data_IF_218375684161
#
_entry.id   IF_218375684161
#
_cell.length_a   1.000
_cell.length_b   1.000
_cell.length_c   1.000
_cell.angle_alpha   90.00
_cell.angle_beta   90.00
_cell.angle_gamma   90.00
#
_symmetry.space_group_name_H-M   'P 1'
#
loop_
_entity.id
_entity.type
_entity.pdbx_description
1 polymer ?
#
# COMPACT_ATOMS: atom_id res chain seq x y z
N UNK A 1 -6.80 13.51 -10.54
CA UNK A 1 -6.54 12.39 -9.53
C UNK A 1 -8.07 11.62 -9.24
N UNK A 2 -8.50 11.93 -8.20
CA UNK A 2 -9.08 12.30 -7.22
C UNK A 2 -10.61 11.51 -7.68
N UNK A 3 -11.37 12.44 -8.91
CA UNK A 3 -12.27 12.27 -9.59
C UNK A 3 -12.47 10.93 -10.52
N UNK A 4 -10.97 10.37 -11.03
CA UNK A 4 -10.98 9.41 -11.59
C UNK A 4 -10.73 7.80 -10.43
N UNK A 5 -10.48 8.41 -9.53
CA UNK A 5 -10.30 6.82 -8.14
C UNK A 5 -12.24 7.07 -7.93
N UNK A 6 -12.68 7.91 -7.67
CA UNK A 6 -14.04 7.79 -7.30
C UNK A 6 -15.11 6.91 -7.87
N UNK A 7 -14.54 7.82 -9.68
CA UNK A 7 -15.64 7.22 -10.83
C UNK A 7 -15.22 5.14 -10.98
N UNK A 8 -13.89 5.08 -11.00
CA UNK A 8 -13.88 3.93 -10.61
C UNK A 8 -14.19 2.75 -9.53
N UNK A 9 -14.67 3.76 -8.47
CA UNK A 9 -14.86 2.78 -7.15
C UNK A 9 -16.53 2.79 -7.15
N UNK A 10 -17.54 4.00 -7.88
CA UNK A 10 -18.82 3.89 -8.24
C UNK A 10 -19.18 3.38 -10.10
N UNK A 11 -18.04 2.99 -10.59
CA UNK A 11 -18.51 2.73 -11.63
C UNK A 11 -19.32 1.30 -11.93
N UNK A 12 -20.86 1.39 -12.39
CA UNK A 12 -21.55 -0.10 -12.08
C UNK A 12 -20.90 -0.83 -12.98
N UNK A 13 -20.36 -0.59 -13.49
CA UNK A 13 -19.75 -1.91 -14.88
C UNK A 13 -18.94 -3.06 -14.22
N UNK A 14 -18.70 -3.20 -12.77
CA UNK A 14 -17.66 -3.74 -11.92
C UNK A 14 -18.48 -3.96 -10.82
N UNK A 15 -18.39 -5.29 -10.50
CA UNK A 15 -19.38 -6.30 -9.19
C UNK A 15 -18.79 -5.76 -8.08
N UNK A 16 -20.09 -5.29 -7.11
CA UNK A 16 -19.77 -4.44 -5.76
C UNK A 16 -18.62 -5.28 -5.13
N UNK A 17 -18.43 -6.05 -4.79
CA UNK A 17 -17.48 -7.13 -4.00
C UNK A 17 -16.12 -6.78 -4.51
N UNK A 18 -15.99 -6.53 -6.40
CA UNK A 18 -14.54 -6.69 -6.38
C UNK A 18 -13.83 -4.73 -6.65
N UNK A 19 -14.79 -4.06 -6.71
CA UNK A 19 -14.97 -2.35 -6.31
C UNK A 19 -14.68 -2.55 -4.44
N UNK A 20 -15.07 -3.03 -3.73
CA UNK A 20 -15.11 -3.40 -2.21
C UNK A 20 -13.18 -3.48 -1.89
N UNK A 21 -12.95 -4.75 -2.48
CA UNK A 21 -11.55 -5.15 -2.40
C UNK A 21 -10.30 -4.84 -2.92
N UNK A 22 -10.82 -3.84 -3.84
CA UNK A 22 -9.68 -2.95 -4.61
C UNK A 22 -9.38 -1.61 -3.47
N UNK A 23 -10.92 -1.14 -3.31
CA UNK A 23 -11.16 0.31 -2.39
C UNK A 23 -10.66 -0.27 -1.03
N UNK A 24 -10.77 -1.50 -0.48
CA UNK A 24 -9.52 -2.03 0.70
C UNK A 24 -8.08 -1.71 0.95
N UNK A 25 -7.80 -2.21 -0.47
CA UNK A 25 -6.66 -2.60 -0.75
C UNK A 25 -5.56 -0.91 -1.06
N UNK A 26 -6.58 0.16 -0.90
CA UNK A 26 -6.43 1.54 -0.84
C UNK A 26 -5.73 2.05 0.56
N UNK A 27 -6.75 1.17 1.87
CA UNK A 27 -6.53 1.73 3.10
C UNK A 27 -5.16 1.76 3.38
N UNK A 28 -3.84 1.09 2.68
CA UNK A 28 -2.60 1.09 3.54
C UNK A 28 -2.42 2.84 2.91
N UNK A 29 -2.57 3.18 2.56
CA UNK A 29 -2.47 4.41 1.84
C UNK A 29 -3.10 5.58 2.61
N UNK A 30 -3.73 5.27 3.07
CA UNK A 30 -4.96 6.08 4.24
C UNK A 30 -4.06 5.85 5.47
N UNK A 31 -3.54 4.98 5.81
CA UNK A 31 -2.85 5.28 7.17
C UNK A 31 -0.88 5.33 6.91
N UNK A 32 -0.94 5.61 5.37
CA UNK A 32 0.42 6.25 4.89
C UNK A 32 1.11 7.31 5.49
N UNK A 33 0.23 9.14 5.79
CA UNK A 33 0.96 9.86 6.66
C UNK A 33 1.41 9.48 8.12
N UNK A 34 0.93 8.65 8.81
CA UNK A 34 1.23 8.24 9.85
C UNK A 34 2.80 7.63 9.98
N UNK A 35 2.58 6.69 8.91
CA UNK A 35 3.65 5.53 8.31
C UNK A 35 4.85 6.65 8.23
N UNK A 36 4.92 7.62 7.34
CA UNK A 36 5.98 8.57 6.85
C UNK A 36 5.74 9.59 8.15
N UNK A 37 5.37 9.74 9.17
CA UNK A 37 5.93 10.57 10.08
C UNK A 37 6.45 9.52 11.18
N UNK A 38 6.04 8.55 11.24
CA UNK A 38 6.65 7.90 12.52
C UNK A 38 7.90 7.62 11.73
N UNK A 39 8.51 6.93 10.39
CA UNK A 39 9.44 7.10 9.87
C UNK A 39 10.78 8.39 9.56
N UNK A 40 10.02 8.96 10.04
CA UNK A 40 11.01 10.41 10.14
C UNK A 40 11.41 10.63 11.66
N UNK A 41 10.43 10.50 12.42
CA UNK A 41 10.66 10.51 13.82
C UNK A 41 11.28 9.61 14.54
N UNK A 42 11.70 8.17 13.82
CA UNK A 42 12.45 7.24 14.49
C UNK A 42 13.95 7.36 13.69
N UNK A 43 13.82 7.93 12.37
CA UNK A 43 15.45 8.73 12.22
C UNK A 43 15.96 9.37 13.00
N UNK A 44 14.84 10.40 13.53
CA UNK A 44 15.88 11.50 14.48
C UNK A 44 16.35 11.12 15.96
N UNK A 45 15.57 10.13 16.23
CA UNK A 45 15.73 9.46 17.29
C UNK A 45 16.55 8.45 17.42
N UNK A 46 16.92 8.13 16.43
CA UNK A 46 18.45 7.23 16.22
C UNK A 46 19.44 8.23 16.22
N UNK A 47 19.62 9.55 17.20
CA UNK A 47 20.72 10.26 17.13
C UNK A 47 22.11 9.47 17.15
N UNK A 48 23.18 9.30 16.15
CA UNK A 48 24.01 9.27 15.87
C UNK A 48 24.99 7.75 15.26
N UNK A 49 23.68 6.94 15.17
CA UNK A 49 23.86 5.86 13.52
C UNK A 49 24.18 6.61 12.79
N UNK A 50 25.25 6.36 11.75
CA UNK A 50 25.72 6.79 10.10
C UNK A 50 24.11 6.59 9.58
N UNK A 51 23.48 7.55 8.86
CA UNK A 51 22.64 6.90 7.69
C UNK A 51 23.05 6.48 6.78
N UNK A 52 23.04 4.97 7.28
CA UNK A 52 23.24 4.06 5.78
C UNK A 52 22.58 4.93 4.54
N UNK A 53 23.52 4.34 3.62
CA UNK A 53 22.51 4.23 2.03
C UNK A 53 21.31 3.21 2.59
N UNK A 54 21.43 2.09 2.72
CA UNK A 54 20.63 1.10 3.30
C UNK A 54 19.23 1.88 3.67
N UNK A 55 19.30 2.72 4.74
CA UNK A 55 18.52 3.45 5.76
C UNK A 55 17.59 4.15 4.80
N UNK A 56 18.65 5.20 4.46
CA UNK A 56 17.70 5.97 2.97
C UNK A 56 16.94 5.27 1.91
N UNK A 57 17.60 4.35 2.06
CA UNK A 57 16.69 3.23 0.79
C UNK A 57 15.50 2.50 1.41
N UNK A 58 15.73 2.38 2.33
CA UNK A 58 14.30 1.79 3.18
C UNK A 58 13.28 3.01 3.16
N UNK A 59 13.87 4.17 4.31
CA UNK A 59 12.94 5.67 4.16
C UNK A 59 12.10 5.81 2.62
N UNK A 60 13.09 5.76 1.60
CA UNK A 60 12.63 5.83 0.19
C UNK A 60 11.62 4.83 0.03
N UNK A 61 11.59 3.91 -0.37
CA UNK A 61 11.16 2.63 -0.52
C UNK A 61 9.52 2.55 -0.02
N UNK A 62 9.87 3.03 1.51
CA UNK A 62 8.62 3.27 2.10
C UNK A 62 7.53 4.58 1.45
N UNK A 63 8.06 5.93 1.28
CA UNK A 63 7.63 6.62 0.63
C UNK A 63 7.06 6.36 -0.68
N UNK A 64 7.82 5.48 -1.28
CA UNK A 64 7.23 5.31 -2.87
C UNK A 64 6.39 4.39 -2.65
N UNK A 65 5.63 3.72 -1.51
CA UNK A 65 4.95 2.40 -1.53
C UNK A 65 3.55 2.78 -1.68
N UNK A 66 2.86 3.84 -1.14
CA UNK A 66 1.39 4.59 -1.71
C UNK A 66 1.40 4.95 -2.92
N UNK A 67 2.45 5.26 -3.90
CA UNK A 67 2.63 5.17 -5.41
C UNK A 67 2.00 3.96 -6.29
N UNK A 68 3.32 3.12 -5.70
CA UNK A 68 2.79 1.50 -6.27
C UNK A 68 1.36 1.39 -5.79
N UNK A 69 0.60 1.38 -4.69
CA UNK A 69 -0.23 0.77 -4.36
C UNK A 69 -1.62 1.63 -5.18
N UNK A 70 -1.35 3.01 -5.51
CA UNK A 70 -2.24 3.57 -6.35
C UNK A 70 -1.93 3.24 -8.21
N UNK A 71 -0.95 2.63 -8.12
CA UNK A 71 -0.95 2.10 -9.75
C UNK A 71 -1.20 0.63 -9.97
N UNK A 72 -1.18 0.28 -8.67
CA UNK A 72 -1.65 -1.66 -8.54
C UNK A 72 -3.17 -1.42 -9.06
N UNK A 73 -3.94 -0.24 -8.00
CA UNK A 73 -5.54 -0.17 -8.00
C UNK A 73 -5.94 -0.11 -9.61
N UNK A 74 -4.77 1.09 -10.17
CA UNK A 74 -5.06 1.62 -11.37
C UNK A 74 -5.08 0.31 -12.50
N UNK A 75 -4.13 -0.15 -12.66
CA UNK A 75 -4.23 -1.36 -13.17
C UNK A 75 -5.46 -2.42 -13.27
N UNK A 76 -5.49 -3.22 -11.64
CA UNK A 76 -6.18 -3.44 -11.43
C UNK A 76 -7.71 -3.28 -12.32
N UNK A 77 -8.20 -2.19 -12.40
CA UNK A 77 -9.62 -1.99 -13.03
C UNK A 77 -8.93 -2.04 -14.52
N UNK A 78 -8.24 -1.53 -14.75
CA UNK A 78 -7.95 -1.69 -16.27
C UNK A 78 -7.79 -2.68 -16.92
N UNK A 79 -6.82 -3.91 -16.30
CA UNK A 79 -7.29 -5.39 -16.11
C UNK A 79 -8.29 -5.94 -16.53
N UNK A 80 -9.62 -5.69 -15.75
CA UNK A 80 -10.36 -6.26 -15.10
C UNK A 80 -11.58 -6.75 -16.38
N UNK A 81 -11.38 -6.18 -17.71
CA UNK A 81 -12.37 -6.19 -18.87
C UNK A 81 -11.33 -7.32 -19.27
N UNK A 82 -10.18 -7.43 -19.42
CA UNK A 82 -9.50 -8.44 -20.62
C UNK A 82 -9.11 -10.09 -19.76
N UNK A 83 -8.78 -9.31 -18.64
CA UNK A 83 -8.78 -10.74 -17.57
C UNK A 83 -8.72 -10.50 -16.02
N UNK A 84 -10.29 -10.58 -15.83
CA UNK A 84 -10.57 -10.95 -13.97
C UNK A 84 -9.66 -11.51 -13.33
N UNK A 85 -9.21 -12.53 -13.77
CA UNK A 85 -8.19 -13.50 -12.42
C UNK A 85 -7.37 -12.63 -12.53
N UNK A 86 -6.36 -12.01 -12.76
CA UNK A 86 -5.12 -10.79 -12.67
C UNK A 86 -5.95 -9.87 -12.36
N UNK A 87 -7.06 -8.98 -12.44
CA UNK A 87 -7.09 -8.20 -11.71
C UNK A 87 -7.61 -8.49 -10.55
N UNK A 88 -8.22 -9.39 -10.16
CA UNK A 88 -8.57 -10.13 -8.28
C UNK A 88 -7.20 -10.12 -8.01
N UNK A 89 -6.60 -10.53 -7.96
CA UNK A 89 -5.37 -11.42 -7.49
C UNK A 89 -4.28 -9.82 -7.65
N UNK A 90 -4.66 -8.87 -7.97
CA UNK A 90 -3.51 -8.03 -7.97
C UNK A 90 -4.42 -7.16 -6.65
N UNK A 91 -5.17 -6.80 -5.89
CA UNK A 91 -5.57 -6.11 -4.63
C UNK A 91 -5.43 -7.04 -3.71
N UNK A 92 -5.67 -8.64 -3.84
CA UNK A 92 -5.58 -9.80 -3.11
C UNK A 92 -3.86 -10.02 -2.80
N UNK A 93 -3.28 -9.93 -3.35
CA UNK A 93 -1.76 -9.80 -3.40
C UNK A 93 -1.21 -8.75 -2.60
N UNK A 94 -1.57 -7.13 -2.86
CA UNK A 94 -1.21 -6.02 -2.03
C UNK A 94 -2.05 -6.14 -0.69
N UNK A 95 -3.13 -6.56 -0.30
CA UNK A 95 -3.68 -6.71 0.95
C UNK A 95 -2.53 -8.43 1.63
N UNK A 96 -2.49 -8.83 0.96
CA UNK A 96 -1.68 -10.49 1.05
C UNK A 96 -0.20 -9.89 2.07
N UNK A 97 0.39 -8.96 0.99
CA UNK A 97 1.50 -8.53 1.38
C UNK A 97 1.92 -7.47 2.33
N UNK A 98 0.83 -6.17 2.48
CA UNK A 98 0.63 -5.61 3.15
C UNK A 98 0.59 -6.24 4.85
N UNK A 99 -0.76 -7.00 4.79
CA UNK A 99 -0.52 -7.59 5.97
C UNK A 99 0.25 -8.44 6.50
N UNK A 100 1.24 -9.31 5.64
CA UNK A 100 2.27 -10.03 6.54
C UNK A 100 3.14 -9.15 7.19
N UNK A 101 3.98 -8.32 6.35
CA UNK A 101 4.95 -6.92 6.55
C UNK A 101 4.37 -6.54 7.93
N UNK A 102 3.17 -6.18 8.35
CA UNK A 102 2.32 -5.60 9.36
C UNK A 102 2.41 -6.87 10.72
N UNK A 103 2.07 -8.04 10.59
CA UNK A 103 2.23 -9.33 11.33
C UNK A 103 3.49 -9.65 11.78
N UNK A 104 4.53 -9.57 10.88
CA UNK A 104 5.98 -9.83 10.71
C UNK A 104 6.62 -8.54 12.04
N UNK A 105 5.76 -7.35 11.36
CA UNK A 105 6.74 -6.44 12.10
C UNK A 105 5.89 -6.79 13.37
N UNK A 106 4.88 -6.92 13.83
CA UNK A 106 4.26 -7.09 14.93
C UNK A 106 4.56 -8.13 16.13
N UNK A 107 4.95 -9.20 15.33
CA UNK A 107 6.07 -10.47 16.23
C UNK A 107 7.12 -9.93 16.58
N UNK A 108 8.05 -9.24 15.61
CA UNK A 108 9.54 -8.89 16.04
C UNK A 108 9.59 -8.12 17.48
N UNK A 109 8.34 -7.02 17.46
CA UNK A 109 8.25 -6.04 18.38
C UNK A 109 7.88 -6.75 19.93
N UNK A 110 7.38 -7.64 19.68
CA UNK A 110 6.74 -8.69 20.80
C UNK A 110 7.67 -9.44 21.29
N UNK A 111 9.05 -10.00 20.91
CA UNK A 111 10.45 -10.97 20.95
C UNK A 111 11.59 -10.32 20.87
N UNK A 112 11.34 -8.60 20.92
CA UNK A 112 13.15 -7.70 21.66
C UNK A 112 12.70 -7.36 22.43
#
# INVERSE_FOLDING_TARGET
MLKSILHLLTDERYPKWFRLLNGFSLTPILAWPIIAFASTYLLEFTEGLFIDTVTSLVIALVNFYPLYLLRMFLYSFQTYSERKQLAVFTPLFVLGVSSFIVIHLLFLMQTS
#
